data_IF_918610872906
#
_entry.id   IF_918610872906
#
_cell.length_a   1.000
_cell.length_b   1.000
_cell.length_c   1.000
_cell.angle_alpha   90.00
_cell.angle_beta   90.00
_cell.angle_gamma   90.00
#
_symmetry.space_group_name_H-M   'P 1'
#
loop_
_entity.id
_entity.type
_entity.pdbx_description
1 polymer ?
#
# COMPACT_ATOMS: atom_id res chain seq x y z
N UNK A 1 5.37 1.49 26.50
CA UNK A 1 5.12 2.89 26.19
C UNK A 1 6.37 3.57 25.65
N UNK A 2 7.15 2.82 24.87
CA UNK A 2 8.38 3.35 24.29
C UNK A 2 8.36 3.23 22.77
N UNK A 3 9.20 4.03 22.11
CA UNK A 3 9.30 4.04 20.65
C UNK A 3 9.94 2.77 20.10
N UNK A 4 9.13 1.96 19.41
CA UNK A 4 9.60 0.71 18.83
C UNK A 4 10.77 0.94 17.89
N UNK A 5 11.74 0.05 17.91
CA UNK A 5 12.91 0.16 17.05
C UNK A 5 12.82 -0.82 15.88
N UNK A 6 13.49 -0.48 14.78
CA UNK A 6 13.48 -1.34 13.59
C UNK A 6 13.99 -2.74 13.92
N UNK A 7 14.91 -2.81 14.88
CA UNK A 7 15.47 -4.09 15.30
C UNK A 7 14.53 -4.83 16.23
N UNK A 8 13.46 -4.16 16.63
CA UNK A 8 12.48 -4.75 17.53
C UNK A 8 11.32 -5.37 16.75
N UNK A 9 11.08 -4.84 15.55
CA UNK A 9 10.00 -5.35 14.71
C UNK A 9 10.56 -6.04 13.47
N UNK A 10 9.74 -6.91 12.85
CA UNK A 10 10.13 -7.65 11.65
C UNK A 10 10.27 -6.75 10.43
N UNK A 11 10.57 -7.36 9.28
CA UNK A 11 10.73 -6.61 8.04
C UNK A 11 9.40 -6.02 7.58
N UNK A 12 9.48 -5.04 6.68
CA UNK A 12 8.27 -4.40 6.18
C UNK A 12 7.85 -4.94 4.83
N UNK A 13 6.55 -4.91 4.54
CA UNK A 13 5.98 -5.40 3.29
C UNK A 13 6.36 -4.51 2.10
N UNK A 14 7.04 -5.10 1.12
CA UNK A 14 7.46 -4.36 -0.06
C UNK A 14 6.27 -3.69 -0.75
N UNK A 15 6.54 -2.60 -1.46
CA UNK A 15 5.49 -1.86 -2.15
C UNK A 15 5.84 -1.66 -3.62
N UNK A 16 4.91 -2.02 -4.49
CA UNK A 16 5.13 -1.88 -5.93
C UNK A 16 3.80 -1.72 -6.66
N UNK A 17 3.54 -0.51 -7.15
CA UNK A 17 2.30 -0.23 -7.87
C UNK A 17 2.54 -0.21 -9.38
N UNK A 18 1.82 -1.07 -10.10
CA UNK A 18 1.95 -1.15 -11.54
C UNK A 18 0.59 -1.38 -12.21
N UNK A 19 0.50 -1.02 -13.47
CA UNK A 19 -0.75 -1.18 -14.23
C UNK A 19 -0.83 -2.57 -14.85
N UNK A 20 -1.90 -2.81 -15.60
CA UNK A 20 -2.10 -4.11 -16.24
C UNK A 20 -0.94 -4.45 -17.16
N UNK A 21 -0.28 -3.41 -17.67
CA UNK A 21 0.86 -3.59 -18.57
C UNK A 21 2.13 -3.91 -17.78
N UNK A 22 2.02 -3.91 -16.46
CA UNK A 22 3.16 -4.19 -15.60
C UNK A 22 4.33 -3.26 -15.91
N UNK A 23 4.01 -2.00 -16.18
CA UNK A 23 5.03 -1.01 -16.50
C UNK A 23 5.29 -0.09 -15.32
N UNK A 24 6.15 0.90 -15.51
CA UNK A 24 6.48 1.85 -14.46
C UNK A 24 5.96 3.25 -14.78
N UNK A 25 6.36 4.23 -13.97
CA UNK A 25 5.91 5.59 -14.19
C UNK A 25 6.83 6.34 -15.15
N UNK A 26 6.35 7.50 -15.64
CA UNK A 26 5.03 8.02 -15.29
C UNK A 26 3.89 7.19 -15.89
N UNK A 27 2.77 7.13 -15.18
CA UNK A 27 1.62 6.36 -15.64
C UNK A 27 0.62 7.26 -16.35
N UNK A 28 -0.40 6.65 -16.95
CA UNK A 28 -1.42 7.40 -17.67
C UNK A 28 -2.60 7.73 -16.76
N UNK A 29 -3.05 8.97 -16.80
CA UNK A 29 -4.17 9.42 -15.98
C UNK A 29 -5.42 8.60 -16.28
N UNK A 30 -5.59 8.22 -17.55
CA UNK A 30 -6.74 7.45 -17.97
C UNK A 30 -6.44 5.95 -17.93
N UNK A 31 -5.37 5.59 -17.24
CA UNK A 31 -4.97 4.19 -17.13
C UNK A 31 -5.01 3.73 -15.67
N UNK A 32 -5.68 2.58 -15.45
CA UNK A 32 -5.82 2.00 -14.12
C UNK A 32 -4.50 1.45 -13.58
N UNK A 33 -4.29 1.59 -12.27
CA UNK A 33 -3.06 1.12 -11.64
C UNK A 33 -3.38 0.17 -10.49
N UNK A 34 -2.49 -0.79 -10.25
CA UNK A 34 -2.67 -1.76 -9.18
C UNK A 34 -1.50 -1.74 -8.21
N UNK A 35 -1.82 -1.77 -6.92
CA UNK A 35 -0.79 -1.76 -5.88
C UNK A 35 -0.48 -3.16 -5.39
N UNK A 36 0.72 -3.65 -5.73
CA UNK A 36 1.14 -4.99 -5.33
C UNK A 36 2.21 -4.93 -4.24
N UNK A 37 1.84 -5.32 -3.03
CA UNK A 37 2.77 -5.31 -1.90
C UNK A 37 3.16 -6.72 -1.49
N UNK A 38 4.46 -6.95 -1.33
CA UNK A 38 4.96 -8.27 -0.94
C UNK A 38 5.20 -8.33 0.57
N UNK A 39 5.11 -9.54 1.13
CA UNK A 39 5.32 -9.76 2.56
C UNK A 39 6.78 -9.57 2.97
N UNK A 40 7.57 -10.64 2.88
CA UNK A 40 8.97 -10.57 3.23
C UNK A 40 9.20 -10.84 4.70
N UNK A 41 8.25 -10.42 5.54
CA UNK A 41 8.37 -10.64 6.98
C UNK A 41 7.13 -11.34 7.53
N UNK A 42 7.33 -12.15 8.58
CA UNK A 42 6.24 -12.90 9.21
C UNK A 42 5.27 -11.99 9.97
N UNK A 43 4.21 -11.56 9.31
CA UNK A 43 3.22 -10.69 9.92
C UNK A 43 2.09 -11.50 10.56
N UNK A 44 1.84 -11.25 11.84
CA UNK A 44 0.79 -11.95 12.56
C UNK A 44 0.29 -11.14 13.75
N UNK A 45 -0.73 -11.65 14.43
CA UNK A 45 -1.30 -10.96 15.59
C UNK A 45 -0.57 -11.36 16.87
N UNK A 46 -1.15 -11.01 18.01
CA UNK A 46 -0.56 -11.34 19.30
C UNK A 46 -0.47 -12.85 19.50
N UNK A 47 -1.50 -13.56 19.04
CA UNK A 47 -1.55 -15.01 19.17
C UNK A 47 -0.67 -15.68 18.12
N UNK A 48 -0.23 -14.89 17.14
CA UNK A 48 0.61 -15.42 16.08
C UNK A 48 -0.17 -15.77 14.83
N UNK A 49 -1.39 -15.26 14.74
CA UNK A 49 -2.25 -15.51 13.60
C UNK A 49 -2.36 -14.28 12.71
N UNK A 50 -2.24 -14.48 11.40
CA UNK A 50 -2.33 -13.39 10.44
C UNK A 50 -3.51 -12.48 10.76
N UNK A 51 -3.34 -11.18 10.53
CA UNK A 51 -4.39 -10.22 10.79
C UNK A 51 -4.92 -9.61 9.48
N UNK A 52 -4.13 -8.73 8.89
CA UNK A 52 -4.51 -8.08 7.64
C UNK A 52 -3.39 -7.18 7.12
N UNK A 53 -3.40 -6.91 5.83
CA UNK A 53 -2.39 -6.07 5.20
C UNK A 53 -2.96 -4.70 4.85
N UNK A 54 -2.44 -3.67 5.51
CA UNK A 54 -2.90 -2.30 5.27
C UNK A 54 -2.09 -1.64 4.17
N UNK A 55 -2.77 -0.90 3.31
CA UNK A 55 -2.10 -0.21 2.19
C UNK A 55 -2.84 1.07 1.83
N UNK A 56 -2.20 2.20 2.03
CA UNK A 56 -2.79 3.50 1.72
C UNK A 56 -1.83 4.37 0.92
N UNK A 57 -2.36 5.37 0.23
CA UNK A 57 -1.56 6.27 -0.57
C UNK A 57 -1.75 7.72 -0.15
N UNK A 58 -0.68 8.51 -0.24
CA UNK A 58 -0.74 9.91 0.14
C UNK A 58 -0.36 10.81 -1.04
N UNK A 59 -1.10 11.90 -1.21
CA UNK A 59 -0.85 12.84 -2.30
C UNK A 59 0.41 13.64 -2.03
N UNK A 60 0.70 14.60 -2.91
CA UNK A 60 1.88 15.44 -2.77
C UNK A 60 1.73 16.39 -1.59
N UNK A 61 0.48 16.74 -1.28
CA UNK A 61 0.21 17.65 -0.17
C UNK A 61 0.25 16.92 1.16
N UNK A 62 0.36 15.59 1.10
CA UNK A 62 0.42 14.79 2.31
C UNK A 62 -0.96 14.34 2.77
N UNK A 63 -1.91 14.31 1.84
CA UNK A 63 -3.27 13.89 2.15
C UNK A 63 -3.56 12.52 1.56
N UNK A 64 -4.04 11.61 2.40
CA UNK A 64 -4.36 10.26 1.96
C UNK A 64 -5.43 10.28 0.87
N UNK A 65 -5.10 9.70 -0.27
CA UNK A 65 -6.03 9.64 -1.40
C UNK A 65 -6.63 8.24 -1.55
N UNK A 66 -5.81 7.23 -1.31
CA UNK A 66 -6.25 5.84 -1.42
C UNK A 66 -6.11 5.11 -0.09
N UNK A 67 -6.78 3.98 0.03
CA UNK A 67 -6.71 3.18 1.25
C UNK A 67 -7.37 1.82 1.05
N UNK A 68 -6.70 0.77 1.53
CA UNK A 68 -7.23 -0.57 1.39
C UNK A 68 -6.70 -1.51 2.45
N UNK A 69 -7.31 -2.69 2.56
CA UNK A 69 -6.89 -3.69 3.53
C UNK A 69 -7.15 -5.10 3.03
N UNK A 70 -6.17 -5.98 3.21
CA UNK A 70 -6.30 -7.37 2.78
C UNK A 70 -6.33 -8.31 3.97
N UNK A 71 -7.10 -9.39 3.85
CA UNK A 71 -7.22 -10.37 4.91
C UNK A 71 -6.18 -11.48 4.75
N UNK A 72 -5.04 -11.31 5.39
CA UNK A 72 -3.97 -12.31 5.31
C UNK A 72 -4.41 -13.63 5.92
N UNK A 73 -5.36 -13.57 6.85
CA UNK A 73 -5.87 -14.77 7.51
C UNK A 73 -6.28 -15.80 6.49
N UNK A 74 -6.79 -15.35 5.35
CA UNK A 74 -7.22 -16.25 4.29
C UNK A 74 -6.10 -17.19 3.87
N UNK A 75 -4.87 -16.70 3.93
CA UNK A 75 -3.70 -17.49 3.56
C UNK A 75 -3.52 -18.67 4.52
N UNK A 76 -3.61 -19.88 3.99
CA UNK A 76 -3.45 -21.08 4.79
C UNK A 76 -1.98 -21.37 5.08
N UNK A 77 -1.61 -21.31 6.35
CA UNK A 77 -0.24 -21.56 6.74
C UNK A 77 0.72 -20.52 6.19
N UNK A 78 0.18 -19.42 5.71
CA UNK A 78 1.01 -18.36 5.15
C UNK A 78 1.85 -17.68 6.20
N UNK A 79 1.27 -17.46 7.38
CA UNK A 79 1.98 -16.81 8.47
C UNK A 79 2.38 -15.39 8.10
N UNK A 80 1.59 -14.76 7.24
CA UNK A 80 1.88 -13.41 6.81
C UNK A 80 2.95 -13.35 5.75
N UNK A 81 2.99 -14.37 4.89
CA UNK A 81 3.98 -14.43 3.81
C UNK A 81 3.29 -14.58 2.46
N UNK A 82 2.27 -13.76 2.22
CA UNK A 82 1.55 -13.81 0.97
C UNK A 82 1.45 -12.45 0.30
N UNK A 83 1.49 -12.45 -1.03
CA UNK A 83 1.40 -11.21 -1.79
C UNK A 83 0.01 -10.60 -1.68
N UNK A 84 -0.05 -9.28 -1.56
CA UNK A 84 -1.33 -8.57 -1.46
C UNK A 84 -1.51 -7.60 -2.62
N UNK A 85 -2.56 -7.81 -3.40
CA UNK A 85 -2.85 -6.95 -4.54
C UNK A 85 -4.21 -6.27 -4.39
N UNK A 86 -4.27 -5.00 -4.79
CA UNK A 86 -5.51 -4.25 -4.69
C UNK A 86 -5.79 -3.48 -5.99
N UNK A 87 -6.99 -3.64 -6.52
CA UNK A 87 -7.38 -2.97 -7.75
C UNK A 87 -7.70 -1.50 -7.50
N UNK A 88 -6.67 -0.69 -7.33
CA UNK A 88 -6.86 0.73 -7.08
C UNK A 88 -7.61 1.41 -8.22
N UNK A 89 -7.15 1.16 -9.44
CA UNK A 89 -7.79 1.74 -10.61
C UNK A 89 -7.09 3.00 -11.10
N UNK A 90 -7.78 3.80 -11.89
CA UNK A 90 -7.21 5.03 -12.44
C UNK A 90 -6.77 5.95 -11.31
N UNK A 91 -5.70 6.73 -11.57
CA UNK A 91 -5.16 7.68 -10.59
C UNK A 91 -6.09 8.86 -10.34
N UNK A 92 -6.75 9.32 -11.40
CA UNK A 92 -7.68 10.45 -11.29
C UNK A 92 -8.91 10.06 -10.49
N UNK A 93 -9.23 8.77 -10.47
CA UNK A 93 -10.38 8.27 -9.74
C UNK A 93 -10.00 7.87 -8.31
N UNK A 94 -9.00 7.00 -8.20
CA UNK A 94 -8.54 6.54 -6.90
C UNK A 94 -7.71 7.61 -6.19
N UNK A 95 -6.79 8.21 -6.93
CA UNK A 95 -5.93 9.26 -6.38
C UNK A 95 -6.39 10.64 -6.82
N UNK A 96 -7.71 10.84 -6.83
CA UNK A 96 -8.28 12.11 -7.23
C UNK A 96 -7.23 13.03 -7.85
N UNK A 97 -6.37 12.44 -8.68
CA UNK A 97 -5.32 13.19 -9.34
C UNK A 97 -5.89 14.30 -10.23
N UNK A 98 -5.98 15.50 -9.67
CA UNK A 98 -6.52 16.64 -10.41
C UNK A 98 -5.41 17.64 -10.76
N UNK A 99 -4.47 17.20 -11.59
CA UNK A 99 -3.37 18.06 -11.98
C UNK A 99 -3.06 17.94 -13.46
N UNK A 100 -2.43 18.99 -14.01
CA UNK A 100 -2.08 19.00 -15.43
C UNK A 100 -0.57 18.96 -15.60
N UNK A 101 0.12 18.29 -14.68
CA UNK A 101 1.57 18.17 -14.74
C UNK A 101 2.04 16.95 -13.96
N UNK A 102 3.25 16.49 -14.28
CA UNK A 102 3.83 15.32 -13.61
C UNK A 102 3.83 15.51 -12.09
N UNK A 103 3.06 14.67 -11.41
CA UNK A 103 2.97 14.73 -9.96
C UNK A 103 3.70 13.57 -9.30
N UNK A 104 4.00 13.71 -8.01
CA UNK A 104 4.71 12.67 -7.27
C UNK A 104 3.85 12.15 -6.12
N UNK A 105 3.47 10.88 -6.21
CA UNK A 105 2.65 10.25 -5.18
C UNK A 105 3.51 9.41 -4.24
N UNK A 106 2.90 8.93 -3.16
CA UNK A 106 3.61 8.10 -2.18
C UNK A 106 2.69 7.04 -1.61
N UNK A 107 3.06 5.77 -1.80
CA UNK A 107 2.26 4.66 -1.30
C UNK A 107 2.94 3.99 -0.11
N UNK A 108 2.14 3.50 0.83
CA UNK A 108 2.66 2.84 2.02
C UNK A 108 1.85 1.58 2.34
N UNK A 109 2.44 0.70 3.14
CA UNK A 109 1.77 -0.55 3.52
C UNK A 109 2.38 -1.11 4.81
N UNK A 110 1.54 -1.80 5.59
CA UNK A 110 2.00 -2.38 6.84
C UNK A 110 0.99 -3.42 7.36
N UNK A 111 1.48 -4.37 8.14
CA UNK A 111 0.63 -5.41 8.70
C UNK A 111 0.06 -4.99 10.06
N UNK A 112 -0.88 -4.06 10.03
CA UNK A 112 -1.51 -3.57 11.26
C UNK A 112 -2.99 -3.92 11.29
N UNK A 113 -3.51 -4.20 12.49
CA UNK A 113 -4.91 -4.54 12.65
C UNK A 113 -5.81 -3.52 11.98
N UNK A 114 -6.80 -4.01 11.22
CA UNK A 114 -7.75 -3.16 10.50
C UNK A 114 -8.70 -2.43 11.45
N UNK A 115 -8.92 -3.02 12.62
CA UNK A 115 -9.81 -2.44 13.62
C UNK A 115 -9.34 -1.04 14.00
N UNK A 116 -10.23 -0.28 14.64
CA UNK A 116 -9.91 1.08 15.06
C UNK A 116 -9.31 1.09 16.46
N UNK A 117 -8.48 2.09 16.74
CA UNK A 117 -7.84 2.22 18.03
C UNK A 117 -8.30 3.48 18.75
N UNK A 118 -8.28 3.45 20.08
CA UNK A 118 -8.70 4.59 20.89
C UNK A 118 -7.98 5.86 20.45
N UNK A 119 -6.66 5.87 20.62
CA UNK A 119 -5.87 7.04 20.24
C UNK A 119 -4.48 6.66 19.78
N UNK A 120 -3.77 5.90 20.62
CA UNK A 120 -2.42 5.48 20.30
C UNK A 120 -2.40 4.50 19.14
N UNK A 121 -1.23 4.33 18.52
CA UNK A 121 -1.08 3.43 17.40
C UNK A 121 -0.08 2.33 17.71
N UNK A 122 -0.01 1.32 16.85
CA UNK A 122 0.91 0.20 17.03
C UNK A 122 1.38 -0.36 15.69
N UNK A 123 2.63 -0.79 15.64
CA UNK A 123 3.20 -1.34 14.42
C UNK A 123 3.71 -2.76 14.65
N UNK A 124 3.06 -3.72 14.01
CA UNK A 124 3.45 -5.13 14.15
C UNK A 124 4.65 -5.45 13.28
N UNK A 125 4.72 -4.81 12.11
CA UNK A 125 5.82 -5.04 11.18
C UNK A 125 6.29 -3.72 10.57
N UNK A 126 7.51 -3.71 10.04
CA UNK A 126 8.07 -2.52 9.44
C UNK A 126 7.13 -1.95 8.37
N UNK A 127 7.50 -0.80 7.81
CA UNK A 127 6.70 -0.16 6.79
C UNK A 127 7.55 0.23 5.59
N UNK A 128 7.00 0.04 4.40
CA UNK A 128 7.71 0.37 3.16
C UNK A 128 6.98 1.45 2.38
N UNK A 129 7.73 2.36 1.79
CA UNK A 129 7.15 3.45 1.01
C UNK A 129 7.52 3.32 -0.47
N UNK A 130 6.56 3.63 -1.34
CA UNK A 130 6.78 3.55 -2.77
C UNK A 130 6.20 4.77 -3.48
N UNK A 131 7.09 5.63 -3.99
CA UNK A 131 6.67 6.83 -4.69
C UNK A 131 6.47 6.57 -6.18
N UNK A 132 5.40 7.14 -6.73
CA UNK A 132 5.09 6.96 -8.15
C UNK A 132 4.52 8.24 -8.75
N UNK A 133 4.88 8.52 -10.00
CA UNK A 133 4.41 9.72 -10.68
C UNK A 133 3.32 9.36 -11.69
N UNK A 134 2.45 10.33 -11.98
CA UNK A 134 1.37 10.12 -12.94
C UNK A 134 1.31 11.26 -13.95
N UNK A 135 0.93 10.94 -15.19
CA UNK A 135 0.83 11.93 -16.24
C UNK A 135 -0.63 12.12 -16.66
N UNK A 136 -1.09 13.39 -16.65
CA UNK A 136 -2.46 13.73 -17.02
C UNK A 136 -2.72 13.56 -18.51
N UNK A 137 -1.64 13.43 -19.29
CA UNK A 137 -1.75 13.26 -20.72
C UNK A 137 -0.69 12.29 -21.24
N UNK A 138 -0.83 11.02 -20.89
CA UNK A 138 0.12 9.99 -21.31
C UNK A 138 -0.53 9.03 -22.31
N UNK A 139 -1.64 8.43 -21.91
CA UNK A 139 -2.36 7.49 -22.76
C UNK A 139 -3.85 7.48 -22.44
N UNK A 140 -4.66 7.85 -23.42
CA UNK A 140 -6.11 7.88 -23.25
C UNK A 140 -6.72 6.50 -23.49
N UNK A 141 -6.45 5.95 -24.67
CA UNK A 141 -6.98 4.64 -25.04
C UNK A 141 -6.60 3.59 -23.99
N UNK A 142 -7.14 2.38 -24.15
CA UNK A 142 -6.85 1.29 -23.22
C UNK A 142 -5.34 1.09 -23.06
#
# INVERSE_FOLDING_TARGET
>A
MTPIDESQLPVGPQVSVTDSAQHTGPFAASSPLTITVKPGAPCVRADGYQESMVTRVLDDKGHQVWTGTFDESKLIGGTGLGTATFHVGSPAAAFNFHGSERTTYRTLSYCAYPHYVNGTRERLSQVSVKTFMVDPALNLEHHHHHH
#
